data_IF_080906585766
#
_entry.id   IF_080906585766
#
_cell.length_a   1.000
_cell.length_b   1.000
_cell.length_c   1.000
_cell.angle_alpha   90.00
_cell.angle_beta   90.00
_cell.angle_gamma   90.00
#
_symmetry.space_group_name_H-M   'P 1'
#
loop_
_entity.id
_entity.type
_entity.pdbx_description
1 polymer ?
#
# COMPACT_ATOMS: atom_id res chain seq x y z
N UNK A 1 22.36 0.19 2.85
CA UNK A 1 22.22 -0.79 4.15
C UNK A 1 21.69 -2.11 4.23
N UNK A 2 20.65 -2.22 4.00
CA UNK A 2 19.60 -3.37 3.61
C UNK A 2 20.60 -4.37 3.25
N UNK A 3 20.68 -3.55 2.14
CA UNK A 3 21.18 -4.91 0.61
C UNK A 3 22.64 -5.47 1.12
N UNK A 4 23.41 -4.29 1.85
CA UNK A 4 24.53 -5.23 2.03
C UNK A 4 24.58 -5.78 3.54
N UNK A 5 23.80 -5.97 4.22
CA UNK A 5 23.89 -6.77 5.28
C UNK A 5 22.74 -8.41 5.24
N UNK A 6 21.96 -8.09 4.11
CA UNK A 6 21.34 -9.03 3.46
C UNK A 6 22.63 -9.67 2.72
N UNK A 7 23.34 -9.58 1.52
CA UNK A 7 24.78 -9.64 1.29
C UNK A 7 25.64 -10.12 2.51
N UNK A 8 25.88 -9.57 3.77
CA UNK A 8 26.35 -10.38 5.14
C UNK A 8 26.07 -11.42 5.35
N UNK A 9 24.98 -11.25 5.54
CA UNK A 9 24.24 -12.53 6.47
C UNK A 9 24.16 -14.15 5.19
N UNK A 10 23.74 -13.78 3.70
CA UNK A 10 24.00 -15.05 3.20
C UNK A 10 25.78 -15.19 2.43
N UNK A 11 26.68 -14.31 2.42
CA UNK A 11 27.67 -14.75 2.68
C UNK A 11 27.92 -15.68 3.96
N UNK A 12 27.70 -15.31 5.21
CA UNK A 12 28.17 -16.20 6.56
C UNK A 12 27.00 -17.88 6.06
N UNK A 13 25.98 -17.94 5.57
CA UNK A 13 25.22 -19.07 5.24
C UNK A 13 26.69 -19.77 4.46
N UNK A 14 27.04 -19.08 3.23
CA UNK A 14 27.74 -19.88 2.43
C UNK A 14 29.24 -20.44 3.35
N UNK A 15 29.61 -19.97 4.14
CA UNK A 15 30.60 -20.09 4.80
C UNK A 15 29.90 -21.12 5.83
N UNK A 16 29.11 -21.15 6.44
CA UNK A 16 28.64 -22.27 7.54
C UNK A 16 27.77 -23.47 6.59
N UNK A 17 27.47 -23.21 6.01
CA UNK A 17 26.82 -24.23 4.77
C UNK A 17 27.64 -24.57 3.58
N UNK A 18 28.12 -25.92 3.37
CA UNK A 18 28.91 -26.71 2.10
C UNK A 18 28.12 -27.04 0.88
N UNK A 19 27.64 -25.74 0.43
CA UNK A 19 26.11 -25.24 -0.12
C UNK A 19 26.88 -24.90 -2.07
N UNK A 20 28.02 -25.15 -2.12
CA UNK A 20 29.02 -24.04 -3.24
C UNK A 20 28.13 -25.28 -4.62
N UNK A 21 28.03 -26.13 -4.35
CA UNK A 21 27.26 -27.53 -5.95
C UNK A 21 26.36 -26.05 -6.49
N UNK A 22 26.03 -26.55 -4.92
CA UNK A 22 23.64 -26.08 -5.06
C UNK A 22 23.86 -24.72 -5.40
N UNK A 23 24.48 -23.09 -5.24
CA UNK A 23 24.68 -21.55 -5.12
C UNK A 23 24.99 -21.99 -7.01
N UNK A 24 25.63 -22.78 -7.20
CA UNK A 24 26.56 -22.42 -8.90
C UNK A 24 25.52 -23.20 -9.84
N UNK A 25 24.71 -24.54 -8.77
CA UNK A 25 23.69 -24.76 -9.90
C UNK A 25 22.71 -23.57 -9.94
N UNK A 26 22.19 -22.87 -9.27
CA UNK A 26 21.31 -21.56 -8.97
C UNK A 26 21.54 -20.35 -9.85
N UNK A 27 23.00 -20.11 -9.59
CA UNK A 27 23.45 -18.95 -9.89
C UNK A 27 23.08 -18.39 -11.24
N UNK A 28 23.06 -19.62 -12.72
CA UNK A 28 22.59 -19.26 -13.78
C UNK A 28 20.96 -18.81 -13.93
N UNK A 29 20.71 -19.13 -12.88
CA UNK A 29 18.93 -19.06 -12.84
C UNK A 29 18.72 -17.57 -12.45
N UNK A 30 19.11 -17.50 -11.46
CA UNK A 30 19.32 -16.39 -10.87
C UNK A 30 19.77 -14.87 -11.43
N UNK A 31 20.84 -14.93 -12.57
CA UNK A 31 21.23 -14.11 -13.67
C UNK A 31 20.21 -13.93 -14.91
N UNK A 32 19.64 -14.99 -15.25
CA UNK A 32 18.02 -14.87 -16.01
C UNK A 32 17.42 -13.90 -15.02
N UNK A 33 17.02 -14.31 -14.06
CA UNK A 33 15.90 -13.14 -12.77
C UNK A 33 16.63 -12.15 -13.02
N UNK A 34 17.45 -11.76 -12.74
CA UNK A 34 18.30 -10.26 -12.61
C UNK A 34 18.16 -9.36 -13.84
N UNK A 35 18.04 -10.22 -14.65
CA UNK A 35 18.14 -9.47 -16.26
C UNK A 35 16.62 -8.92 -16.51
N UNK A 36 15.39 -9.80 -16.14
CA UNK A 36 14.22 -9.41 -16.32
C UNK A 36 13.39 -10.00 -15.42
N UNK A 37 12.92 -9.50 -14.69
CA UNK A 37 12.02 -9.79 -13.27
C UNK A 37 10.37 -9.54 -13.55
N UNK A 38 9.79 -10.45 -14.50
CA UNK A 38 8.65 -11.08 -15.27
C UNK A 38 7.86 -12.32 -13.94
N UNK A 39 6.56 -11.85 -13.73
CA UNK A 39 6.08 -13.06 -13.03
C UNK A 39 6.15 -14.16 -13.46
N UNK A 40 6.12 -14.87 -14.61
CA UNK A 40 6.35 -16.07 -15.16
C UNK A 40 7.40 -16.47 -15.33
N UNK A 41 8.47 -15.71 -15.12
CA UNK A 41 10.47 -16.12 -14.71
C UNK A 41 10.33 -16.25 -13.20
N UNK A 42 9.08 -15.64 -12.39
CA UNK A 42 9.65 -15.90 -10.97
C UNK A 42 8.74 -16.98 -10.77
N UNK A 43 7.98 -17.37 -11.51
CA UNK A 43 6.94 -18.82 -11.42
C UNK A 43 7.74 -20.03 -11.49
N UNK A 44 8.22 -19.80 -12.88
CA UNK A 44 9.08 -20.91 -13.26
C UNK A 44 10.14 -21.08 -12.40
N UNK A 45 11.10 -20.32 -11.86
CA UNK A 45 12.10 -20.36 -11.08
C UNK A 45 12.00 -21.03 -9.20
N UNK A 46 10.25 -20.68 -9.28
CA UNK A 46 10.02 -21.06 -7.97
C UNK A 46 9.84 -22.85 -7.97
N UNK A 47 9.55 -23.04 -9.18
CA UNK A 47 9.38 -24.38 -9.68
C UNK A 47 10.44 -25.47 -9.72
N UNK A 48 11.42 -24.89 -9.59
CA UNK A 48 13.08 -25.60 -9.24
C UNK A 48 13.11 -26.09 -8.15
N UNK A 49 13.43 -27.36 -8.13
CA UNK A 49 13.84 -27.65 -6.50
C UNK A 49 14.84 -27.07 -5.79
N UNK A 50 16.09 -26.98 -6.72
CA UNK A 50 17.71 -26.27 -6.48
C UNK A 50 17.19 -25.17 -5.58
N UNK A 51 16.62 -24.26 -6.26
CA UNK A 51 16.04 -22.76 -5.54
C UNK A 51 15.25 -22.76 -4.58
N UNK A 52 14.07 -24.07 -4.62
CA UNK A 52 13.32 -24.11 -3.49
C UNK A 52 14.08 -24.51 -2.10
N UNK A 53 14.91 -25.71 -2.22
CA UNK A 53 16.25 -26.32 -1.35
C UNK A 53 17.36 -25.15 -0.55
N UNK A 54 17.53 -24.61 -1.92
CA UNK A 54 18.82 -23.26 -1.61
C UNK A 54 17.90 -22.46 -0.79
N UNK A 55 16.18 -21.96 -1.01
CA UNK A 55 15.48 -20.55 -0.14
C UNK A 55 15.11 -21.57 1.36
N UNK A 56 14.86 -22.88 1.31
CA UNK A 56 14.87 -23.38 2.82
C UNK A 56 16.02 -23.46 3.49
N UNK A 57 17.03 -24.06 3.18
CA UNK A 57 18.45 -24.08 3.92
C UNK A 57 18.47 -22.57 4.41
N UNK A 58 18.71 -21.55 3.62
CA UNK A 58 18.69 -20.04 3.82
C UNK A 58 17.82 -19.53 4.83
N UNK A 59 16.40 -19.57 4.99
CA UNK A 59 15.33 -19.09 5.72
C UNK A 59 15.71 -20.15 7.36
N UNK A 60 15.96 -21.51 7.22
CA UNK A 60 16.02 -21.82 8.68
C UNK A 60 17.23 -21.58 8.90
N UNK A 61 18.28 -21.82 7.79
CA UNK A 61 19.65 -20.49 8.62
C UNK A 61 19.64 -18.90 9.37
N UNK A 62 18.42 -18.09 8.83
CA UNK A 62 18.57 -17.26 9.20
C UNK A 62 17.48 -16.85 9.87
N UNK A 63 16.74 -17.89 10.24
CA UNK A 63 15.54 -18.37 12.09
C UNK A 63 17.05 -18.50 13.12
N UNK A 64 17.69 -19.47 12.39
CA UNK A 64 18.43 -19.57 13.58
C UNK A 64 19.54 -18.53 13.85
N UNK A 65 19.81 -17.73 13.07
CA UNK A 65 20.20 -16.40 13.28
C UNK A 65 19.79 -15.11 13.93
N UNK A 66 18.59 -15.55 13.62
CA UNK A 66 17.14 -14.72 14.75
C UNK A 66 16.95 -15.27 16.05
N UNK A 67 17.16 -16.41 16.45
CA UNK A 67 16.91 -17.30 17.44
C UNK A 67 18.26 -16.38 18.60
N UNK A 68 19.74 -16.08 17.75
CA UNK A 68 21.21 -15.65 18.46
C UNK A 68 21.96 -16.75 17.85
N UNK A 69 22.09 -17.62 16.97
CA UNK A 69 22.81 -18.57 16.54
C UNK A 69 24.54 -18.15 16.29
N UNK A 70 24.43 -16.50 15.64
CA UNK A 70 25.56 -16.36 15.45
C UNK A 70 26.17 -14.99 16.73
N UNK A 71 25.39 -14.80 18.00
CA UNK A 71 25.37 -13.93 19.00
C UNK A 71 24.40 -13.04 18.73
N UNK A 72 24.21 -12.11 19.82
CA UNK A 72 23.48 -10.96 20.02
C UNK A 72 23.44 -10.19 19.17
N UNK A 73 24.59 -9.55 18.32
CA UNK A 73 25.17 -8.48 17.36
C UNK A 73 24.71 -9.15 16.38
N UNK A 74 24.46 -10.47 15.73
CA UNK A 74 24.05 -10.46 14.40
C UNK A 74 22.35 -11.19 14.75
N UNK A 75 22.16 -11.28 15.78
CA UNK A 75 20.47 -11.32 15.89
C UNK A 75 19.81 -9.38 16.28
N UNK A 76 20.71 -8.98 16.19
CA UNK A 76 20.17 -7.37 16.59
C UNK A 76 20.14 -7.24 15.18
N UNK A 77 21.08 -7.35 14.39
CA UNK A 77 20.77 -7.34 12.99
C UNK A 77 19.55 -7.64 12.24
N UNK A 78 19.61 -8.60 12.17
CA UNK A 78 18.63 -9.90 11.13
C UNK A 78 17.02 -9.38 12.12
N UNK A 79 17.07 -8.91 13.24
CA UNK A 79 15.73 -7.91 13.40
C UNK A 79 15.82 -6.67 13.19
N UNK A 80 16.64 -6.02 12.65
CA UNK A 80 16.78 -4.55 12.14
C UNK A 80 16.47 -5.01 10.73
N UNK A 81 16.52 -5.51 10.00
CA UNK A 81 16.59 -5.68 8.48
C UNK A 81 15.50 -6.42 8.42
N UNK A 82 14.68 -7.43 9.22
CA UNK A 82 12.98 -7.33 9.06
C UNK A 82 12.10 -6.12 9.36
N UNK A 83 12.64 -5.34 9.94
CA UNK A 83 11.60 -3.88 10.12
C UNK A 83 11.92 -3.25 8.94
N UNK A 84 12.99 -3.13 8.71
CA UNK A 84 13.28 -2.37 7.07
C UNK A 84 12.60 -2.77 6.18
N UNK A 85 12.73 -4.43 6.03
CA UNK A 85 11.35 -5.11 5.08
C UNK A 85 10.08 -4.47 5.15
N UNK A 86 9.86 -4.56 6.36
CA UNK A 86 8.33 -4.21 6.44
C UNK A 86 8.17 -2.82 6.14
N UNK A 87 8.53 -2.00 6.24
CA UNK A 87 9.12 -0.37 6.62
C UNK A 87 8.97 -0.02 4.85
N UNK A 88 9.30 -0.92 3.96
CA UNK A 88 9.93 -0.81 2.53
C UNK A 88 8.30 -1.53 1.71
N UNK A 89 8.23 -2.89 2.43
CA UNK A 89 6.77 -3.37 2.05
C UNK A 89 5.77 -2.56 2.00
N UNK A 90 5.41 -2.05 3.20
CA UNK A 90 3.79 -0.94 3.69
C UNK A 90 3.78 -0.14 2.22
N UNK A 91 4.47 1.17 1.99
CA UNK A 91 4.86 1.92 0.26
C UNK A 91 4.56 0.68 -0.48
N UNK A 92 5.59 -0.30 -0.93
CA UNK A 92 5.01 -1.21 -2.02
C UNK A 92 3.87 -1.47 -2.19
N UNK A 93 3.03 -1.99 -0.81
CA UNK A 93 2.05 -2.15 -1.02
C UNK A 93 1.13 -0.91 -1.66
N UNK A 94 0.94 0.52 -0.91
CA UNK A 94 0.13 1.19 -1.20
C UNK A 94 0.45 1.07 -3.26
N UNK A 95 1.66 1.38 -3.67
CA UNK A 95 2.45 1.50 -5.03
C UNK A 95 1.89 0.28 -5.68
N UNK A 96 1.42 -0.53 -5.41
CA UNK A 96 0.92 -1.77 -6.02
C UNK A 96 -0.42 -2.15 -6.05
N UNK A 97 -1.27 -1.47 -5.20
CA UNK A 97 -2.52 -1.09 -5.02
C UNK A 97 -2.98 -2.42 -4.05
N UNK A 98 -2.51 -3.48 -3.61
CA UNK A 98 -2.05 -4.16 -2.87
C UNK A 98 -2.40 -4.26 -1.05
N UNK A 99 -4.26 -4.04 -1.41
CA UNK A 99 -5.08 -3.93 -0.05
C UNK A 99 -4.76 -4.91 1.04
N UNK A 100 -4.29 -5.74 1.02
CA UNK A 100 -4.42 -7.12 2.18
C UNK A 100 -2.77 -6.82 2.31
N UNK A 101 -2.05 -6.61 1.39
CA UNK A 101 -0.36 -6.38 2.00
C UNK A 101 -0.44 -5.23 3.13
N UNK A 102 -1.27 -4.33 2.38
CA UNK A 102 -1.03 -3.11 3.61
C UNK A 102 -1.83 -3.21 4.51
N UNK A 103 -2.95 -4.13 4.66
CA UNK A 103 -3.37 -4.29 6.26
C UNK A 103 -2.35 -5.11 6.09
N UNK A 104 -1.77 -6.17 6.35
CA UNK A 104 -1.23 -6.76 6.94
C UNK A 104 0.28 -6.31 8.05
N UNK A 105 1.08 -5.07 7.10
CA UNK A 105 2.12 -4.36 7.13
C UNK A 105 1.27 -3.27 8.55
N UNK A 106 0.45 -2.78 8.27
CA UNK A 106 -0.11 -2.15 9.46
C UNK A 106 -0.18 -2.95 10.61
N UNK A 107 -0.65 -4.70 10.79
CA UNK A 107 -0.83 -4.99 11.87
C UNK A 107 0.48 -5.06 12.45
N UNK A 108 1.29 -5.68 11.73
CA UNK A 108 3.06 -5.65 11.84
C UNK A 108 3.53 -4.54 12.25
N UNK A 109 3.20 -3.23 12.07
CA UNK A 109 4.06 -1.53 12.04
C UNK A 109 2.62 -1.26 13.84
N UNK A 110 1.84 -1.55 14.04
CA UNK A 110 1.49 -1.26 15.30
C UNK A 110 2.28 -1.21 16.27
N UNK A 111 2.57 -2.71 16.93
CA UNK A 111 3.84 -2.62 17.68
C UNK A 111 5.16 -2.12 17.76
N UNK A 112 6.04 -1.98 16.69
CA UNK A 112 6.78 -1.45 16.38
C UNK A 112 6.52 0.52 16.61
N UNK A 113 5.65 1.04 16.30
CA UNK A 113 5.27 2.48 16.87
C UNK A 113 5.09 2.34 18.13
N UNK A 114 4.81 1.28 19.17
CA UNK A 114 5.42 1.27 20.77
C UNK A 114 6.21 1.09 20.81
N UNK A 115 7.02 0.42 20.28
CA UNK A 115 8.66 -0.06 20.85
C UNK A 115 8.89 1.46 20.77
N UNK A 116 9.10 1.98 19.94
CA UNK A 116 10.17 3.27 19.43
C UNK A 116 9.49 4.80 20.04
N UNK A 117 8.26 4.46 20.90
CA UNK A 117 7.75 5.35 21.95
C UNK A 117 6.73 6.43 20.64
N UNK A 118 6.71 6.15 19.49
CA UNK A 118 5.80 6.98 18.96
C UNK A 118 4.79 6.59 19.45
N UNK A 119 3.77 7.49 20.59
CA UNK A 119 2.91 6.49 21.06
C UNK A 119 1.33 7.49 20.31
N UNK A 120 1.65 8.34 19.56
CA UNK A 120 0.24 8.92 18.76
C UNK A 120 0.27 7.68 17.79
N UNK A 121 1.25 7.82 17.10
CA UNK A 121 1.14 6.78 15.52
C UNK A 121 0.94 5.39 16.00
N UNK A 122 0.90 4.63 17.02
CA UNK A 122 0.80 3.70 17.98
C UNK A 122 -0.93 3.84 17.71
N UNK A 123 -1.69 4.79 18.44
CA UNK A 123 -3.37 5.03 18.70
C UNK A 123 -3.62 4.63 17.36
N UNK A 124 -3.09 5.92 16.79
CA UNK A 124 -3.89 5.99 15.61
C UNK A 124 -3.76 5.37 14.47
N UNK A 125 -2.67 4.66 14.12
CA UNK A 125 -2.47 3.11 13.72
C UNK A 125 -3.51 2.47 13.89
N UNK A 126 -3.71 1.89 15.10
CA UNK A 126 -4.38 0.69 15.85
C UNK A 126 -5.86 1.16 15.58
N UNK A 127 -6.09 2.43 15.73
CA UNK A 127 -7.87 2.83 15.46
C UNK A 127 -8.26 2.64 13.97
N UNK A 128 -6.97 3.18 12.78
CA UNK A 128 -7.26 2.75 11.62
C UNK A 128 -7.19 1.36 10.85
N UNK A 129 -6.46 1.05 11.72
CA UNK A 129 -6.42 -1.14 11.76
C UNK A 129 -7.66 -1.30 12.10
N UNK A 130 -8.54 -1.46 13.16
CA UNK A 130 -9.39 -2.11 13.89
C UNK A 130 -10.79 -1.48 12.75
N UNK A 131 -10.77 -0.28 12.06
CA UNK A 131 -11.64 0.45 11.18
C UNK A 131 -11.41 -0.21 10.06
N UNK A 132 -10.45 -0.59 9.56
CA UNK A 132 -10.30 -1.62 8.02
C UNK A 132 -10.61 -2.57 8.71
N UNK A 133 -10.08 -3.30 9.62
CA UNK A 133 -10.83 -5.27 9.71
C UNK A 133 -12.31 -4.66 9.98
N UNK A 134 -12.93 -3.80 10.49
CA UNK A 134 -14.17 -3.71 10.73
C UNK A 134 -15.14 -3.87 9.43
N UNK A 135 -14.05 -2.74 7.82
CA UNK A 135 -15.14 -2.41 6.96
C UNK A 135 -16.48 -3.22 6.51
N UNK A 136 -15.86 -4.65 6.45
CA UNK A 136 -17.09 -5.47 5.83
C UNK A 136 -18.38 -5.33 6.70
N UNK A 137 -18.46 -5.19 7.70
CA UNK A 137 -19.35 -5.16 8.90
C UNK A 137 -20.08 -3.28 9.17
N UNK A 138 -19.07 -2.74 8.77
CA UNK A 138 -19.52 -1.08 8.94
C UNK A 138 -20.38 -0.34 7.54
N UNK A 139 -19.13 -0.74 6.48
CA UNK A 139 -19.89 -0.62 5.45
C UNK A 139 -19.34 -1.64 4.37
N UNK A 140 -20.81 -2.44 4.28
CA UNK A 140 -20.19 -3.81 2.85
C UNK A 140 -20.17 -3.00 1.72
N UNK A 141 -19.36 -3.76 1.16
CA UNK A 141 -18.79 -3.33 0.09
C UNK A 141 -18.06 -2.76 -0.47
N UNK A 142 -17.11 -2.47 0.23
CA UNK A 142 -16.10 -0.72 0.49
C UNK A 142 -14.53 -2.11 0.67
N UNK A 143 -14.86 -2.98 1.18
CA UNK A 143 -13.59 -4.34 0.86
C UNK A 143 -13.50 -4.64 -0.45
N UNK A 144 -14.58 -4.86 -1.16
CA UNK A 144 -14.36 -5.21 -2.37
C UNK A 144 -13.81 -4.09 -3.40
N UNK A 145 -14.44 -2.60 -3.20
CA UNK A 145 -14.01 -1.63 -3.86
C UNK A 145 -12.33 -1.47 -3.76
N UNK A 146 -11.91 -1.55 -2.21
CA UNK A 146 -10.13 -1.53 -2.00
C UNK A 146 -9.50 -2.30 -2.79
N UNK A 147 -9.93 -3.68 -2.77
CA UNK A 147 -9.79 -5.02 -3.44
C UNK A 147 -9.64 -4.75 -5.12
N UNK A 148 -10.55 -4.03 -5.63
CA UNK A 148 -11.09 -4.04 -7.16
C UNK A 148 -10.85 -2.23 -7.13
N UNK A 149 -9.02 -2.84 -7.14
CA UNK A 149 -8.28 -1.10 -7.54
C UNK A 149 -8.70 0.21 -6.94
N UNK A 150 -9.32 -0.05 -5.77
CA UNK A 150 -9.91 1.34 -5.24
C UNK A 150 -9.33 1.89 -4.10
N UNK A 151 -8.08 1.16 -3.71
CA UNK A 151 -7.33 1.72 -2.77
C UNK A 151 -6.21 2.37 -2.84
N UNK A 152 -5.81 2.75 -4.07
CA UNK A 152 -4.51 3.37 -4.64
C UNK A 152 -4.90 4.46 -6.01
N UNK A 153 -4.54 5.15 -6.01
CA UNK A 153 -4.84 5.90 -8.05
C UNK A 153 -3.39 6.42 -8.43
N UNK A 154 -3.42 6.65 -9.30
CA UNK A 154 -2.05 6.88 -10.34
C UNK A 154 -2.18 7.93 -11.15
N UNK A 155 -1.62 9.18 -11.16
CA UNK A 155 -1.87 9.95 -12.30
C UNK A 155 -1.07 10.21 -13.40
N UNK A 156 0.42 8.96 -13.01
CA UNK A 156 0.70 8.63 -15.12
C UNK A 156 0.71 7.38 -15.17
N UNK A 157 1.08 6.94 -16.50
CA UNK A 157 1.18 5.65 -16.71
C UNK A 157 2.63 4.99 -16.12
N UNK A 158 3.47 5.63 -15.62
CA UNK A 158 4.73 5.22 -14.53
C UNK A 158 4.32 3.91 -14.20
N UNK A 159 4.53 2.42 -13.89
CA UNK A 159 4.70 2.18 -12.72
C UNK A 159 5.14 1.90 -11.56
N UNK A 160 4.32 1.93 -10.62
CA UNK A 160 4.58 2.35 -8.98
C UNK A 160 4.89 4.18 -8.69
N UNK A 161 3.98 4.55 -9.40
CA UNK A 161 3.55 5.85 -9.30
C UNK A 161 2.49 5.99 -8.36
N UNK A 162 1.81 5.01 -8.37
CA UNK A 162 0.87 5.01 -7.35
C UNK A 162 0.47 5.39 -6.30
N UNK A 163 0.06 6.33 -5.45
CA UNK A 163 -0.37 6.57 -4.28
C UNK A 163 -1.56 6.81 -3.74
N UNK A 164 -1.75 7.02 -2.12
CA UNK A 164 -2.82 6.67 -1.28
C UNK A 164 -3.93 7.94 -2.05
N UNK A 165 -5.15 7.43 -2.18
CA UNK A 165 -6.15 8.34 -2.50
C UNK A 165 -6.20 9.54 -1.94
N UNK A 166 -6.06 9.28 -0.54
CA UNK A 166 -5.98 10.93 0.44
C UNK A 166 -5.21 11.97 0.02
N UNK A 167 -3.48 11.24 -0.38
CA UNK A 167 -2.72 12.30 -0.58
C UNK A 167 -2.39 12.64 -1.91
N UNK A 168 -3.42 12.07 -3.17
CA UNK A 168 -3.65 12.29 -3.88
C UNK A 168 -4.75 13.36 -3.83
N UNK A 169 -5.70 13.42 -3.20
CA UNK A 169 -6.52 14.31 -2.84
C UNK A 169 -6.14 15.39 -2.67
N UNK A 170 -5.08 15.78 -1.72
CA UNK A 170 -4.68 16.57 -1.05
C UNK A 170 -3.81 17.68 -2.20
N UNK A 171 -3.01 16.71 -2.68
CA UNK A 171 -2.22 17.32 -3.73
C UNK A 171 -2.53 17.57 -4.67
N UNK A 172 -3.78 17.35 -5.37
CA UNK A 172 -4.77 18.21 -6.30
C UNK A 172 -6.18 19.11 -5.73
N UNK A 173 -6.84 18.22 -5.07
CA UNK A 173 -8.38 19.23 -5.10
C UNK A 173 -7.98 20.02 -3.97
N UNK A 174 -7.58 20.01 -2.91
CA UNK A 174 -7.41 20.75 -1.89
C UNK A 174 -6.56 21.64 -2.35
N UNK A 175 -5.10 21.50 -2.75
CA UNK A 175 -4.13 22.29 -3.59
C UNK A 175 -4.78 23.32 -4.10
N UNK A 176 -6.02 22.70 -5.07
CA UNK A 176 -6.59 23.64 -6.00
C UNK A 176 -7.46 24.82 -5.73
N UNK A 177 -8.23 23.74 -4.91
CA UNK A 177 -9.17 25.20 -4.00
C UNK A 177 -8.85 26.21 -3.40
N UNK A 178 -7.89 25.95 -3.01
CA UNK A 178 -6.66 26.81 -1.94
C UNK A 178 -6.02 27.57 -2.63
N UNK A 179 -5.96 27.52 -4.03
CA UNK A 179 -4.72 28.58 -5.09
C UNK A 179 -6.24 29.41 -5.49
N UNK A 180 -6.37 30.54 -4.78
CA UNK A 180 -7.63 31.52 -4.80
C UNK A 180 -7.67 32.37 -6.35
N UNK A 181 -6.60 32.02 -7.46
CA UNK A 181 -6.54 32.85 -8.34
C UNK A 181 -6.17 32.08 -9.95
N UNK A 182 -7.47 31.11 -9.99
CA UNK A 182 -7.81 30.59 -11.08
C UNK A 182 -9.36 31.16 -12.09
N UNK A 183 -8.87 31.58 -13.00
CA UNK A 183 -10.27 32.05 -13.78
C UNK A 183 -11.38 30.80 -14.08
N UNK A 184 -12.18 31.24 -13.98
CA UNK A 184 -13.60 30.47 -14.01
C UNK A 184 -13.37 29.38 -15.09
N UNK A 185 -13.90 27.94 -14.68
CA UNK A 185 -13.54 26.59 -15.34
C UNK A 185 -14.26 26.64 -16.39
N UNK A 186 -15.03 27.65 -17.31
CA UNK A 186 -15.92 27.77 -18.24
C UNK A 186 -14.43 27.58 -19.83
N UNK A 187 -13.46 27.65 -19.65
CA UNK A 187 -12.61 27.39 -20.77
C UNK A 187 -12.23 26.05 -21.28
N UNK A 188 -12.34 24.96 -20.89
CA UNK A 188 -11.81 23.39 -20.83
C UNK A 188 -12.37 22.30 -21.32
N UNK A 189 -13.85 22.42 -21.16
CA UNK A 189 -15.14 21.73 -21.94
C UNK A 189 -14.80 20.58 -20.48
N UNK A 190 -14.82 20.83 -19.33
CA UNK A 190 -15.30 20.12 -18.45
C UNK A 190 -16.13 21.11 -17.39
N UNK A 191 -17.47 20.22 -17.87
CA UNK A 191 -18.82 20.55 -16.97
C UNK A 191 -18.70 20.04 -15.34
N UNK A 192 -17.87 20.80 -14.31
CA UNK A 192 -18.34 20.23 -13.20
C UNK A 192 -19.62 20.44 -13.22
N UNK A 193 -20.78 19.62 -13.15
CA UNK A 193 -22.07 19.88 -12.93
C UNK A 193 -22.15 19.21 -11.58
N UNK A 194 -21.90 19.94 -10.16
CA UNK A 194 -22.57 19.84 -8.93
C UNK A 194 -23.91 19.97 -9.15
N UNK A 195 -24.46 18.45 -9.43
CA UNK A 195 -25.91 17.97 -9.10
C UNK A 195 -26.60 18.77 -7.66
N UNK A 196 -27.35 19.60 -7.73
CA UNK A 196 -27.86 20.56 -6.73
C UNK A 196 -27.08 21.73 -6.73
N UNK A 197 -27.27 22.83 -7.39
CA UNK A 197 -27.36 24.40 -6.14
C UNK A 197 -27.94 24.65 -5.01
N UNK A 198 -27.03 23.72 -3.70
CA UNK A 198 -27.93 24.72 -2.87
C UNK A 198 -27.32 25.73 -2.75
N UNK A 199 -28.14 26.77 -3.02
CA UNK A 199 -28.52 28.09 -2.93
C UNK A 199 -28.33 28.35 -1.40
N UNK A 200 -27.56 28.91 -0.36
CA UNK A 200 -27.38 29.10 1.08
C UNK A 200 -28.36 30.20 1.21
N UNK A 201 -29.90 29.81 1.09
CA UNK A 201 -30.47 30.91 2.06
C UNK A 201 -31.81 30.12 2.64
N UNK A 202 -31.84 30.48 3.86
CA UNK A 202 -33.63 29.77 4.52
C UNK A 202 -34.49 28.67 4.39
N UNK A 203 -34.72 27.85 5.26
CA UNK A 203 -35.62 26.73 5.21
C UNK A 203 -36.94 27.10 5.48
N UNK A 204 -38.57 26.47 5.07
CA UNK A 204 -38.47 25.62 5.60
C UNK A 204 -39.63 24.04 4.48
N UNK A 205 -39.56 23.02 4.65
CA UNK A 205 -40.51 22.48 3.83
C UNK A 205 -39.67 21.81 2.11
N UNK A 206 -40.17 20.46 1.60
CA UNK A 206 -40.93 19.64 1.81
C UNK A 206 -40.09 18.07 1.27
N UNK A 207 -41.02 17.15 1.60
CA UNK A 207 -40.53 15.77 1.27
C UNK A 207 -40.15 15.37 0.23
N UNK A 208 -39.25 14.56 -0.15
CA UNK A 208 -38.77 13.51 -1.28
C UNK A 208 -38.17 12.52 -1.13
N UNK A 209 -38.57 11.71 -1.33
CA UNK A 209 -37.96 10.03 -0.68
C UNK A 209 -36.91 9.92 -1.80
N UNK A 210 -35.78 8.79 -0.98
CA UNK A 210 -34.55 8.79 -1.87
C UNK A 210 -34.14 7.90 -2.79
N UNK A 211 -33.94 7.34 -4.01
CA UNK A 211 -33.49 6.20 -4.45
C UNK A 211 -31.94 6.08 -3.93
N UNK A 212 -31.89 4.61 -3.46
CA UNK A 212 -31.26 4.01 -2.81
C UNK A 212 -29.89 4.13 -3.97
N UNK A 213 -28.79 4.51 -3.50
CA UNK A 213 -27.26 3.78 -3.56
C UNK A 213 -26.19 4.42 -3.03
N UNK A 214 -25.90 4.71 -1.78
CA UNK A 214 -24.71 5.54 -1.08
C UNK A 214 -23.44 4.71 -1.39
N UNK A 215 -22.92 6.01 -2.10
CA UNK A 215 -21.36 5.47 -2.76
C UNK A 215 -20.88 6.40 -1.61
N UNK A 216 -20.08 5.44 -0.86
CA UNK A 216 -19.04 5.90 0.45
C UNK A 216 -17.29 6.00 -0.16
N UNK A 217 -16.85 7.13 -0.13
CA UNK A 217 -15.33 6.97 -0.31
C UNK A 217 -14.93 6.69 0.93
N UNK A 218 -13.95 5.95 1.21
CA UNK A 218 -13.52 5.76 3.25
C UNK A 218 -12.23 6.35 2.73
N UNK A 219 -12.21 7.74 3.06
CA UNK A 219 -10.80 8.58 3.32
C UNK A 219 -10.06 8.18 4.91
N UNK A 220 -8.52 7.32 4.48
CA UNK A 220 -8.12 7.24 5.33
C UNK A 220 -6.75 8.46 5.08
N UNK A 221 -6.36 9.26 6.43
CA UNK A 221 -5.32 10.70 5.89
C UNK A 221 -4.40 9.94 5.88
N UNK A 222 -3.51 9.78 4.93
CA UNK A 222 -1.60 9.64 5.43
C UNK A 222 -0.92 11.07 5.33
N UNK A 223 -0.73 11.85 6.16
CA UNK A 223 -0.19 13.00 5.88
C UNK A 223 -1.11 14.57 7.01
N UNK A 224 0.44 14.64 7.56
CA UNK A 224 -0.17 15.52 8.86
C UNK A 224 -1.77 15.45 10.12
N UNK A 225 -1.48 14.49 10.43
CA UNK A 225 -3.20 13.42 11.31
C UNK A 225 -3.58 14.98 11.97
N UNK A 226 -4.73 15.97 11.22
CA UNK A 226 -5.90 16.98 11.64
C UNK A 226 -6.85 15.92 11.43
N UNK A 227 -7.61 15.27 11.84
CA UNK A 227 -9.33 14.30 11.97
C UNK A 227 -10.08 15.34 11.68
N UNK A 228 -10.76 15.72 10.30
CA UNK A 228 -11.78 16.02 10.32
C UNK A 228 -12.64 15.02 9.69
N UNK A 229 -13.57 14.62 10.84
CA UNK A 229 -14.76 13.67 10.23
C UNK A 229 -15.80 14.48 10.10
N UNK A 230 -16.11 15.39 8.62
CA UNK A 230 -16.78 16.05 8.09
C UNK A 230 -17.69 15.18 7.57
N UNK A 231 -19.20 14.77 7.45
CA UNK A 231 -19.63 13.80 6.96
C UNK A 231 -20.51 14.27 5.60
N UNK A 232 -19.68 15.28 4.88
CA UNK A 232 -20.36 15.91 3.37
C UNK A 232 -19.78 15.53 2.30
N UNK A 233 -18.55 14.77 2.05
CA UNK A 233 -17.89 14.79 0.40
C UNK A 233 -18.39 14.01 0.06
N UNK A 234 -19.64 13.12 -1.24
CA UNK A 234 -19.48 12.27 -1.67
C UNK A 234 -18.78 13.00 -3.39
N UNK A 235 -17.34 11.96 -3.51
CA UNK A 235 -17.34 12.05 -5.29
C UNK A 235 -17.37 11.28 -5.83
N UNK A 236 -18.02 11.21 -7.00
CA UNK A 236 -18.17 10.08 -7.74
C UNK A 236 -17.25 9.74 -8.84
N UNK A 237 -16.41 9.25 -9.02
CA UNK A 237 -15.76 9.33 -10.38
C UNK A 237 -16.91 8.06 -11.31
N UNK A 238 -17.62 8.76 -11.86
CA UNK A 238 -17.59 7.63 -13.31
C UNK A 238 -16.83 7.94 -14.40
N UNK A 239 -16.23 6.79 -14.55
CA UNK A 239 -15.45 6.51 -15.87
C UNK A 239 -16.45 6.61 -17.10
N UNK A 240 -16.68 7.47 -17.96
CA UNK A 240 -17.13 7.50 -18.91
C UNK A 240 -16.48 6.42 -20.04
N UNK A 241 -17.32 5.22 -20.32
CA UNK A 241 -16.60 4.84 -21.25
C UNK A 241 -17.62 5.30 -22.83
N UNK A 242 -16.71 5.94 -23.36
CA UNK A 242 -17.37 6.27 -24.84
C UNK A 242 -17.93 5.41 -25.53
N UNK A 243 -18.87 4.41 -25.33
CA UNK A 243 -19.67 3.99 -26.41
C UNK A 243 -19.82 5.08 -27.26
N UNK A 244 -19.77 5.53 -28.71
CA UNK A 244 -20.13 4.93 -29.63
C UNK A 244 -19.96 5.91 -31.17
N UNK A 245 -19.59 5.74 -32.54
CA UNK A 245 -20.18 6.04 -33.26
C UNK A 245 -19.34 7.16 -34.38
N UNK A 246 -19.02 6.20 -35.58
CA UNK A 246 -18.99 6.75 -37.18
C UNK A 246 -17.18 6.61 -37.42
#
# INVERSE_FOLDING_TARGET
MLEALERCLFHQFEQHTNSNILINSVKKDIKELLIFIDENSIESSSQNEDVRDLWMRYSHFREGVHHGQLGKTAQFWVKYMDKVWLLLRFPRATKTNNFMAHLQCLQELCPLFFAMDHQNYARYASAYLVSLINLPHSHPGADDLLKNWGFSVSRSQVPASRTAVDLSIEQTVNRQAKSKDLPPAEEHGWKVTLDGDLDYNCSPKSKLSPPSTDCFIIVAQQGLFSFVFDRRLVMVVQSQESESDF
#
